data_IF_787466413063
#
_entry.id   IF_787466413063
#
_cell.length_a   1.000
_cell.length_b   1.000
_cell.length_c   1.000
_cell.angle_alpha   90.00
_cell.angle_beta   90.00
_cell.angle_gamma   90.00
#
_symmetry.space_group_name_H-M   'P 1'
#
loop_
_entity.id
_entity.type
_entity.pdbx_description
1 polymer ?
#
# COMPACT_ATOMS: atom_id res chain seq x y z
N UNK A 1 -18.56 7.54 -22.97
CA UNK A 1 -17.48 5.90 -23.34
C UNK A 1 -17.77 5.86 -21.97
N UNK A 2 -17.75 4.29 -21.88
CA UNK A 2 -17.78 3.65 -20.49
C UNK A 2 -16.81 3.98 -19.48
N UNK A 3 -17.46 4.65 -18.26
CA UNK A 3 -16.51 5.19 -17.60
C UNK A 3 -15.13 4.28 -17.08
N UNK A 4 -15.44 2.62 -17.54
CA UNK A 4 -14.61 1.36 -17.10
C UNK A 4 -12.80 1.76 -18.24
N UNK A 5 -13.79 2.14 -19.69
CA UNK A 5 -12.64 2.53 -20.39
C UNK A 5 -12.20 3.96 -20.74
N UNK A 6 -12.63 4.75 -19.84
CA UNK A 6 -11.84 6.08 -19.71
C UNK A 6 -10.80 5.67 -18.16
N UNK A 7 -10.98 4.96 -17.51
CA UNK A 7 -10.13 4.38 -16.63
C UNK A 7 -9.13 3.31 -17.28
N UNK A 8 -8.80 2.77 -17.94
CA UNK A 8 -8.10 1.89 -19.14
C UNK A 8 -7.86 2.91 -19.35
N UNK A 9 -7.95 3.98 -20.29
CA UNK A 9 -7.00 4.73 -21.92
C UNK A 9 -6.09 5.32 -20.77
N UNK A 10 -6.63 6.05 -19.62
CA UNK A 10 -6.22 7.32 -18.27
C UNK A 10 -5.06 6.16 -17.95
N UNK A 11 -4.72 5.34 -17.40
CA UNK A 11 -4.03 4.00 -16.79
C UNK A 11 -2.62 3.88 -17.60
N UNK A 12 -3.12 3.60 -18.90
CA UNK A 12 -2.06 3.06 -19.78
C UNK A 12 -1.46 4.40 -20.61
N UNK A 13 -2.25 5.51 -20.70
CA UNK A 13 -1.63 6.74 -21.48
C UNK A 13 -0.83 7.57 -20.98
N UNK A 14 -0.43 7.10 -19.16
CA UNK A 14 0.46 7.96 -18.39
C UNK A 14 1.75 8.29 -19.38
N UNK A 15 1.77 10.18 -19.41
CA UNK A 15 2.85 10.85 -20.06
C UNK A 15 3.98 10.41 -20.34
N UNK A 16 4.75 10.36 -21.41
CA UNK A 16 6.28 10.05 -21.62
C UNK A 16 7.07 10.68 -20.43
N UNK A 17 7.03 11.16 -19.34
CA UNK A 17 7.16 11.81 -18.14
C UNK A 17 7.93 10.40 -17.29
N UNK A 18 9.11 10.56 -17.60
CA UNK A 18 10.13 9.24 -16.72
C UNK A 18 9.68 9.49 -14.95
N UNK A 19 9.12 10.26 -14.22
CA UNK A 19 8.26 10.34 -12.80
C UNK A 19 7.46 9.59 -12.88
N UNK A 20 6.35 9.89 -14.01
CA UNK A 20 5.39 9.10 -13.85
C UNK A 20 5.31 7.38 -14.43
N UNK A 21 6.36 6.95 -15.15
CA UNK A 21 6.67 5.39 -15.35
C UNK A 21 6.99 5.06 -13.91
N UNK A 22 7.98 5.80 -13.29
CA UNK A 22 8.62 5.23 -12.06
C UNK A 22 7.47 5.23 -10.88
N UNK A 23 6.64 5.95 -11.20
CA UNK A 23 5.47 5.80 -9.93
C UNK A 23 4.38 4.30 -10.57
N UNK A 24 4.22 4.33 -11.64
CA UNK A 24 3.74 3.06 -12.08
C UNK A 24 4.54 1.76 -11.88
N UNK A 25 5.94 2.41 -12.00
CA UNK A 25 6.98 0.65 -11.65
C UNK A 25 6.70 0.55 -10.09
N UNK A 26 6.34 1.45 -9.50
CA UNK A 26 6.42 1.57 -7.73
C UNK A 26 5.05 0.27 -7.54
N UNK A 27 4.46 0.90 -7.63
CA UNK A 27 2.97 0.08 -7.41
C UNK A 27 3.05 -1.10 -8.24
N UNK A 28 3.29 -1.16 -9.20
CA UNK A 28 3.73 -2.57 -9.75
C UNK A 28 4.74 -3.75 -9.01
N UNK A 29 5.49 -3.14 -8.71
CA UNK A 29 6.58 -3.44 -7.66
C UNK A 29 5.84 -3.91 -6.53
N UNK A 30 5.09 -2.96 -5.66
CA UNK A 30 4.15 -3.34 -4.05
C UNK A 30 3.30 -4.66 -4.86
N UNK A 31 2.62 -4.92 -5.68
CA UNK A 31 1.62 -5.82 -6.19
C UNK A 31 2.71 -7.37 -6.38
N UNK A 32 3.49 -7.06 -7.21
CA UNK A 32 4.61 -8.17 -7.81
C UNK A 32 6.00 -7.50 -8.34
N UNK A 33 6.97 -8.51 -8.10
CA UNK A 33 7.93 -8.65 -8.56
C UNK A 33 8.11 -8.69 -10.08
N UNK A 34 7.73 -10.08 -10.26
CA UNK A 34 7.34 -10.80 -11.57
C UNK A 34 6.67 -9.38 -12.40
N UNK A 35 5.45 -9.15 -12.11
CA UNK A 35 4.99 -8.17 -12.83
C UNK A 35 5.32 -6.81 -13.17
N UNK A 36 6.18 -6.08 -12.00
CA UNK A 36 7.23 -5.41 -12.27
C UNK A 36 7.87 -5.00 -13.41
N UNK A 37 9.01 -6.29 -13.27
CA UNK A 37 9.96 -7.11 -14.02
C UNK A 37 9.91 -6.98 -15.75
N UNK A 38 8.60 -8.00 -15.59
CA UNK A 38 8.09 -8.15 -17.04
C UNK A 38 7.88 -6.59 -17.66
N UNK A 39 7.04 -5.42 -16.93
CA UNK A 39 6.94 -4.28 -17.64
C UNK A 39 8.25 -3.31 -17.77
N UNK A 40 9.07 -3.81 -16.91
CA UNK A 40 10.31 -3.02 -16.85
C UNK A 40 11.05 -3.52 -17.78
N UNK A 41 11.07 -4.22 -18.30
CA UNK A 41 11.90 -5.14 -19.76
C UNK A 41 10.93 -4.63 -20.68
N UNK A 42 9.86 -4.35 -21.06
CA UNK A 42 8.98 -3.97 -22.22
C UNK A 42 9.03 -2.20 -22.37
N UNK A 43 9.19 -1.58 -21.13
CA UNK A 43 9.17 -0.39 -21.00
C UNK A 43 10.86 0.31 -21.79
N UNK A 44 11.97 -0.59 -21.30
CA UNK A 44 13.46 -0.32 -21.54
C UNK A 44 13.80 -1.16 -22.71
N UNK A 45 12.67 -1.87 -23.55
CA UNK A 45 12.96 -2.45 -24.61
C UNK A 45 13.81 -3.63 -24.71
N UNK A 46 14.21 -4.04 -23.44
CA UNK A 46 15.31 -5.31 -23.15
C UNK A 46 14.55 -6.54 -24.11
N UNK A 47 14.84 -7.28 -24.81
CA UNK A 47 14.32 -8.88 -25.39
C UNK A 47 14.61 -9.64 -23.93
N UNK A 48 13.42 -10.30 -23.79
CA UNK A 48 13.59 -12.00 -22.89
C UNK A 48 14.25 -12.60 -24.17
N UNK A 49 15.61 -13.37 -24.00
CA UNK A 49 16.37 -14.16 -24.67
C UNK A 49 15.61 -15.29 -24.80
N UNK A 50 14.40 -15.41 -25.39
CA UNK A 50 13.46 -16.73 -26.02
C UNK A 50 14.59 -17.47 -26.72
N UNK A 51 15.59 -18.00 -26.58
CA UNK A 51 16.12 -19.28 -27.34
C UNK A 51 15.14 -20.86 -27.96
N UNK A 52 14.20 -19.95 -28.96
CA UNK A 52 13.55 -20.79 -30.30
C UNK A 52 14.20 -20.95 -31.31
N UNK A 53 14.97 -22.50 -30.64
CA UNK A 53 15.46 -23.85 -31.59
C UNK A 53 14.43 -23.62 -32.50
N UNK A 54 14.05 -23.28 -33.93
CA UNK A 54 13.58 -23.02 -35.24
C UNK A 54 14.04 -24.49 -35.72
N UNK A 55 12.54 -25.65 -35.21
CA UNK A 55 12.66 -26.93 -36.13
C UNK A 55 11.86 -26.78 -37.57
N UNK A 56 11.93 -26.86 -38.58
CA UNK A 56 11.40 -26.88 -39.69
C UNK A 56 10.33 -27.90 -39.50
N UNK A 57 8.93 -27.35 -39.30
CA UNK A 57 7.83 -28.39 -38.93
C UNK A 57 7.46 -28.66 -40.65
N UNK A 58 7.18 -30.30 -40.24
CA UNK A 58 6.29 -30.83 -41.48
C UNK A 58 5.04 -29.62 -41.70
N UNK A 59 4.66 -29.81 -42.63
CA UNK A 59 3.23 -29.49 -43.55
C UNK A 59 1.71 -29.53 -42.58
N UNK A 60 1.54 -30.97 -42.06
CA UNK A 60 0.50 -31.60 -41.01
C UNK A 60 0.53 -31.38 -39.97
N UNK A 61 2.02 -31.04 -39.36
CA UNK A 61 2.29 -30.04 -38.22
C UNK A 61 1.46 -29.02 -37.98
N UNK A 62 2.10 -28.09 -39.13
CA UNK A 62 1.87 -26.59 -39.58
C UNK A 62 0.28 -26.20 -39.71
N UNK A 63 -0.47 -27.41 -40.31
CA UNK A 63 -1.81 -26.84 -40.26
C UNK A 63 -2.66 -27.53 -39.06
N UNK A 64 -1.98 -28.35 -38.21
CA UNK A 64 -2.67 -28.74 -36.90
C UNK A 64 -2.38 -27.70 -35.84
N UNK A 65 -1.00 -26.73 -36.21
CA UNK A 65 -1.02 -25.93 -35.36
C UNK A 65 -1.43 -24.24 -35.82
N UNK A 66 -1.46 -24.52 -36.73
CA UNK A 66 -3.02 -23.53 -37.21
C UNK A 66 -4.37 -23.45 -36.47
N UNK A 67 -4.89 -24.60 -37.13
CA UNK A 67 -6.00 -25.31 -36.37
C UNK A 67 -6.20 -24.94 -34.85
N UNK A 68 -5.12 -25.25 -34.27
CA UNK A 68 -5.55 -25.20 -32.55
C UNK A 68 -5.22 -23.46 -32.29
N UNK A 69 -4.24 -22.75 -32.86
CA UNK A 69 -4.34 -21.80 -32.70
C UNK A 69 -5.39 -20.97 -32.93
N UNK A 70 -6.10 -21.41 -33.91
CA UNK A 70 -7.60 -20.84 -34.20
C UNK A 70 -8.53 -21.02 -33.48
N UNK A 71 -8.34 -22.12 -32.54
CA UNK A 71 -9.21 -22.83 -32.08
C UNK A 71 -8.94 -21.66 -30.62
N UNK A 72 -8.22 -21.72 -30.23
CA UNK A 72 -6.96 -21.40 -28.99
C UNK A 72 -7.69 -18.81 -28.81
N UNK A 73 -7.16 -18.71 -30.36
CA UNK A 73 -8.02 -17.30 -30.83
C UNK A 73 -9.13 -16.96 -30.25
N UNK A 74 -10.35 -17.58 -30.73
CA UNK A 74 -11.72 -17.96 -30.38
C UNK A 74 -11.83 -17.84 -28.96
N UNK A 75 -10.86 -19.01 -28.45
CA UNK A 75 -11.01 -19.20 -26.73
C UNK A 75 -11.12 -18.22 -26.11
N UNK A 76 -9.71 -17.49 -26.38
CA UNK A 76 -8.87 -16.15 -26.16
C UNK A 76 -9.78 -14.88 -25.83
N UNK A 77 -10.20 -14.57 -27.53
CA UNK A 77 -11.19 -13.19 -27.35
C UNK A 77 -12.91 -13.49 -27.06
N UNK A 78 -13.19 -14.35 -26.42
CA UNK A 78 -14.31 -15.01 -25.42
C UNK A 78 -13.94 -14.46 -23.66
N UNK A 79 -13.20 -14.92 -23.55
CA UNK A 79 -11.96 -14.98 -22.30
C UNK A 79 -11.74 -13.62 -21.97
N UNK A 80 -10.94 -12.75 -23.04
CA UNK A 80 -11.20 -11.22 -23.01
C UNK A 80 -12.40 -10.73 -22.98
N UNK A 81 -13.87 -10.83 -23.45
CA UNK A 81 -14.82 -10.15 -23.55
C UNK A 81 -15.16 -10.57 -21.88
N UNK A 82 -15.37 -11.86 -21.22
CA UNK A 82 -15.78 -12.32 -20.10
C UNK A 82 -15.46 -11.66 -18.89
N UNK A 83 -13.54 -11.27 -19.23
CA UNK A 83 -13.21 -10.26 -18.32
C UNK A 83 -13.15 -9.22 -18.14
N UNK A 84 -13.46 -7.71 -19.36
CA UNK A 84 -13.58 -6.95 -19.80
C UNK A 84 -14.82 -6.34 -19.01
N UNK A 85 -16.09 -7.33 -19.23
CA UNK A 85 -17.78 -7.46 -18.57
C UNK A 85 -17.56 -7.56 -17.16
N UNK A 86 -16.77 -8.66 -16.38
CA UNK A 86 -16.35 -8.90 -15.23
C UNK A 86 -15.66 -7.18 -14.67
N UNK A 87 -14.70 -6.94 -15.27
CA UNK A 87 -13.85 -5.54 -14.40
C UNK A 87 -14.81 -4.86 -14.56
N UNK A 88 -15.85 -4.34 -15.66
CA UNK A 88 -16.39 -3.51 -15.72
C UNK A 88 -17.45 -3.16 -14.41
N UNK A 89 -18.17 -4.48 -14.46
CA UNK A 89 -19.18 -4.58 -13.20
C UNK A 89 -18.38 -4.55 -11.99
N UNK A 90 -17.17 -5.09 -11.80
CA UNK A 90 -16.33 -4.62 -9.98
C UNK A 90 -15.59 -3.28 -10.63
N UNK A 91 -15.43 -2.46 -11.11
CA UNK A 91 -15.29 -1.11 -10.79
C UNK A 91 -16.28 -0.24 -10.52
N UNK A 92 -17.20 -0.86 -11.10
CA UNK A 92 -18.55 0.26 -10.66
C UNK A 92 -19.13 -0.27 -9.22
N UNK A 93 -19.33 -1.89 -8.31
CA UNK A 93 -19.37 -2.26 -7.43
C UNK A 93 -17.73 -1.33 -6.68
N UNK A 94 -16.70 -1.42 -6.86
CA UNK A 94 -15.66 -0.77 -6.00
C UNK A 94 -16.52 0.72 -5.96
N UNK A 95 -16.09 1.51 -7.11
CA UNK A 95 -16.70 3.02 -6.97
C UNK A 95 -17.96 3.42 -6.09
N UNK A 96 -19.19 2.03 -5.80
CA UNK A 96 -20.12 2.36 -5.00
C UNK A 96 -20.03 2.24 -3.82
N UNK A 97 -18.94 1.57 -3.47
CA UNK A 97 -18.63 0.41 -1.89
C UNK A 97 -17.98 1.56 -1.12
N UNK A 98 -16.54 2.98 -2.12
CA UNK A 98 -15.96 3.24 -1.72
C UNK A 98 -16.84 4.76 -1.23
N UNK A 99 -18.03 4.91 -1.25
CA UNK A 99 -18.74 6.05 -0.58
C UNK A 99 -18.97 5.70 0.77
N UNK A 100 -19.12 4.50 0.83
CA UNK A 100 -19.37 3.92 2.17
C UNK A 100 -18.39 3.75 3.52
N UNK A 101 -18.41 4.94 4.17
CA UNK A 101 -17.02 4.70 4.95
C UNK A 101 -17.50 3.75 6.29
N UNK A 102 -17.89 3.54 6.65
CA UNK A 102 -18.68 2.36 8.20
C UNK A 102 -18.24 1.03 7.15
N UNK A 103 -18.95 0.79 5.71
CA UNK A 103 -18.65 -0.29 5.29
C UNK A 103 -17.14 -0.60 4.84
N UNK A 104 -15.78 0.71 4.74
CA UNK A 104 -15.10 0.33 4.71
C UNK A 104 -14.43 -0.15 5.97
N UNK A 105 -14.47 0.69 7.27
CA UNK A 105 -13.74 0.69 8.50
C UNK A 105 -14.46 -0.75 8.95
N UNK A 106 -15.68 -1.14 8.79
CA UNK A 106 -15.81 -2.55 9.56
C UNK A 106 -15.57 -3.50 8.87
N UNK A 107 -16.40 -3.90 7.27
CA UNK A 107 -16.17 -4.60 6.58
C UNK A 107 -14.97 -5.01 5.76
N UNK A 108 -14.19 -3.89 5.62
CA UNK A 108 -12.91 -3.99 4.19
C UNK A 108 -12.12 -4.31 5.51
N UNK A 109 -12.00 -3.44 6.33
CA UNK A 109 -10.05 -3.06 7.21
C UNK A 109 -10.70 -4.37 8.69
N UNK A 110 -12.09 -3.92 8.75
CA UNK A 110 -12.49 -4.59 10.47
C UNK A 110 -11.63 -3.61 11.38
N UNK A 111 -11.52 -2.15 11.26
CA UNK A 111 -11.07 -0.91 12.40
C UNK A 111 -12.26 -1.38 13.40
N UNK A 112 -12.21 -1.40 15.05
CA UNK A 112 -12.75 -1.41 16.10
C UNK A 112 -13.26 0.27 15.84
N UNK A 113 -14.06 0.63 16.15
CA UNK A 113 -14.84 2.29 16.55
C UNK A 113 -13.63 2.72 17.69
N UNK A 114 -12.78 1.36 19.11
CA UNK A 114 -12.21 2.63 19.51
C UNK A 114 -10.60 2.97 19.26
N UNK A 115 -10.28 2.38 17.83
CA UNK A 115 -9.22 2.23 17.46
C UNK A 115 -8.71 3.81 17.19
N UNK A 116 -9.30 4.71 16.08
CA UNK A 116 -9.33 6.12 16.01
C UNK A 116 -9.68 7.02 17.04
N UNK A 117 -10.33 6.40 18.39
CA UNK A 117 -10.42 7.20 19.31
C UNK A 117 -9.73 6.94 20.00
N UNK A 118 -8.47 5.81 20.38
CA UNK A 118 -7.45 5.51 20.49
C UNK A 118 -5.91 6.95 19.92
N UNK A 119 -5.91 6.39 18.53
CA UNK A 119 -4.98 7.20 17.88
C UNK A 119 -4.92 8.72 18.10
N UNK A 120 -6.50 9.48 18.72
CA UNK A 120 -6.51 10.70 18.55
C UNK A 120 -5.98 10.69 20.02
N UNK A 121 -6.41 9.88 21.26
CA UNK A 121 -6.38 9.97 22.54
C UNK A 121 -4.72 10.11 22.55
N UNK A 122 -4.06 9.43 22.09
CA UNK A 122 -2.89 9.40 22.58
C UNK A 122 -1.96 10.37 22.68
N UNK A 123 -2.08 11.75 21.37
CA UNK A 123 -2.05 12.98 21.06
C UNK A 123 -2.19 13.90 21.97
N UNK A 124 -3.13 13.70 23.04
CA UNK A 124 -3.80 14.50 24.12
C UNK A 124 -2.55 14.81 25.66
N UNK A 125 -2.28 15.85 25.78
CA UNK A 125 -0.95 15.81 26.89
C UNK A 125 -1.29 15.09 28.13
N UNK A 126 -3.17 15.20 28.42
CA UNK A 126 -3.06 14.86 29.48
C UNK A 126 -4.05 12.77 29.63
N UNK A 127 -3.41 12.25 28.57
CA UNK A 127 -3.64 11.21 28.23
C UNK A 127 -3.03 10.41 29.47
N UNK A 128 -3.61 9.21 29.87
CA UNK A 128 -3.71 8.55 31.41
C UNK A 128 -3.16 6.96 30.88
N UNK A 129 -2.56 6.19 31.09
CA UNK A 129 -2.32 4.42 31.05
C UNK A 129 -3.80 4.43 31.19
N UNK A 130 -4.20 4.63 32.05
CA UNK A 130 -5.61 3.96 32.23
C UNK A 130 -6.93 3.96 31.01
N UNK A 131 -7.02 5.48 30.57
CA UNK A 131 -7.39 5.46 29.05
C UNK A 131 -7.25 4.84 28.32
N UNK A 132 -5.58 4.56 28.22
CA UNK A 132 -5.14 3.99 26.90
C UNK A 132 -5.67 2.41 27.19
N UNK A 133 -5.54 1.98 28.22
CA UNK A 133 -6.04 0.41 28.94
C UNK A 133 -7.56 0.26 28.54
N UNK A 134 -8.31 1.17 28.85
CA UNK A 134 -9.99 1.45 28.34
C UNK A 134 -10.25 1.28 26.76
N UNK A 135 -9.67 1.95 26.07
CA UNK A 135 -9.44 2.05 24.52
C UNK A 135 -8.90 0.99 23.65
N UNK A 136 -7.78 0.20 24.22
CA UNK A 136 -7.44 -0.96 24.20
C UNK A 136 -8.22 -2.50 24.33
N UNK A 137 -9.18 -2.32 25.25
CA UNK A 137 -10.19 -3.07 25.27
C UNK A 137 -10.59 -4.19 23.85
N UNK A 138 -10.16 -5.06 23.93
CA UNK A 138 -10.11 -6.01 22.55
C UNK A 138 -9.59 -5.66 21.59
N UNK A 139 -8.20 -5.01 21.44
CA UNK A 139 -7.34 -4.74 20.57
C UNK A 139 -6.07 -5.57 20.70
N UNK A 140 -6.49 -7.20 20.43
CA UNK A 140 -5.16 -8.08 20.74
C UNK A 140 -3.61 -7.99 20.28
N UNK A 141 -3.89 -7.05 19.08
CA UNK A 141 -2.63 -6.42 18.04
C UNK A 141 -2.58 -5.49 18.94
N UNK A 142 -2.68 -4.40 19.16
CA UNK A 142 -2.10 -3.20 20.48
C UNK A 142 -1.28 -4.20 21.88
N UNK A 143 -2.44 -5.24 22.93
CA UNK A 143 -1.95 -5.75 23.99
C UNK A 143 -0.76 -6.67 23.79
N UNK A 144 -0.68 -7.50 22.51
CA UNK A 144 0.40 -8.70 22.47
C UNK A 144 1.67 -7.81 21.68
N UNK A 145 1.52 -7.24 20.96
CA UNK A 145 2.17 -6.24 20.37
C UNK A 145 3.27 -5.15 21.06
N UNK A 146 2.32 -4.24 22.30
CA UNK A 146 3.28 -3.67 22.80
C UNK A 146 4.29 -4.76 24.04
N UNK A 147 3.85 -5.67 24.79
CA UNK A 147 4.23 -6.72 25.11
C UNK A 147 5.42 -7.08 24.62
N UNK A 148 5.58 -7.87 23.48
CA UNK A 148 6.52 -7.81 22.61
C UNK A 148 7.42 -6.85 22.54
N UNK A 149 7.58 -5.56 22.20
CA UNK A 149 8.16 -4.43 22.01
C UNK A 149 8.76 -4.17 22.56
N UNK A 150 8.15 -3.68 23.81
CA UNK A 150 9.03 -3.46 25.37
C UNK A 150 10.14 -4.81 25.80
N UNK A 151 10.10 -6.16 25.24
CA UNK A 151 10.66 -6.92 25.60
C UNK A 151 11.88 -7.17 24.32
N UNK A 152 12.35 -6.34 23.61
CA UNK A 152 13.32 -5.94 22.52
C UNK A 152 13.55 -4.39 21.97
N UNK A 153 15.54 -4.71 21.90
CA UNK A 153 15.92 -3.22 21.92
C UNK A 153 15.18 -1.97 21.14
N UNK A 154 14.91 -0.26 21.87
CA UNK A 154 16.06 -0.50 22.69
C UNK A 154 15.60 -0.36 23.89
N UNK A 155 14.47 -1.13 24.31
CA UNK A 155 13.31 -1.04 25.68
C UNK A 155 13.96 -1.72 26.79
N UNK A 156 15.11 -3.37 25.79
CA UNK A 156 15.51 -4.28 26.33
C UNK A 156 16.53 -4.78 25.86
N UNK A 157 17.80 -5.82 26.42
CA UNK A 157 18.41 -6.70 25.67
C UNK A 157 17.63 -7.81 25.95
N UNK A 158 17.50 -8.66 24.57
CA UNK A 158 17.00 -9.78 24.72
C UNK A 158 18.17 -11.03 25.77
N UNK A 159 19.20 -10.72 25.75
CA UNK A 159 19.90 -11.44 26.14
C UNK A 159 20.40 -11.86 27.83
N UNK A 160 20.13 -10.26 28.33
CA UNK A 160 19.74 -10.29 29.97
C UNK A 160 18.95 -10.96 30.62
N UNK A 161 19.44 -12.24 31.24
CA UNK A 161 18.94 -13.22 31.46
C UNK A 161 18.60 -12.63 33.01
N UNK A 162 18.72 -11.17 33.01
CA UNK A 162 19.04 -11.08 34.73
C UNK A 162 17.64 -10.56 35.26
N UNK A 163 17.03 -9.46 33.62
CA UNK A 163 15.51 -8.90 33.66
C UNK A 163 14.68 -9.96 33.65
N UNK A 164 13.68 -9.33 34.52
CA UNK A 164 11.95 -9.96 34.71
C UNK A 164 11.59 -9.31 33.25
N UNK A 165 10.88 -10.53 32.38
CA UNK A 165 10.00 -10.11 31.48
C UNK A 165 8.99 -9.50 31.57
N UNK A 166 8.23 -8.47 30.67
CA UNK A 166 7.13 -7.91 30.81
C UNK A 166 6.13 -8.83 30.46
N UNK A 167 5.22 -9.38 30.79
CA UNK A 167 4.21 -9.70 30.41
C UNK A 167 3.08 -9.93 30.09
N UNK A 168 2.69 -8.61 30.92
CA UNK A 168 0.63 -8.25 30.48
C UNK A 168 1.40 -6.50 30.10
N UNK A 169 0.27 -6.25 29.51
CA UNK A 169 -0.21 -4.99 28.58
C UNK A 169 -0.18 -3.63 29.68
N UNK A 170 -0.47 -3.54 30.81
CA UNK A 170 -0.19 -2.25 31.85
C UNK A 170 1.03 -2.41 32.30
N UNK A 171 1.67 -3.39 32.56
CA UNK A 171 3.47 -3.06 32.64
C UNK A 171 4.23 -2.30 31.70
N UNK A 172 3.52 -3.34 30.14
CA UNK A 172 3.93 -2.14 28.96
C UNK A 172 3.46 -1.20 28.74
N UNK A 173 2.28 -0.54 29.05
CA UNK A 173 2.00 0.63 28.64
C UNK A 173 3.06 1.74 30.33
N UNK A 174 2.99 0.82 31.07
CA UNK A 174 3.82 1.82 31.95
C UNK A 174 5.56 1.88 31.97
N UNK A 175 6.20 1.27 31.16
CA UNK A 175 7.24 0.67 30.67
C UNK A 175 7.60 1.71 29.20
N UNK A 176 6.67 2.38 28.35
CA UNK A 176 6.70 3.06 27.38
C UNK A 176 6.10 4.38 28.01
N UNK A 177 6.87 5.45 27.20
CA UNK A 177 6.59 6.79 27.61
C UNK A 177 5.47 7.09 26.26
N UNK A 178 4.58 8.33 27.33
CA UNK A 178 3.50 8.69 26.08
C UNK A 178 4.04 8.80 24.45
N UNK A 179 5.34 9.89 24.65
CA UNK A 179 5.94 10.10 23.54
C UNK A 179 5.96 8.97 22.74
N UNK A 180 6.63 7.81 23.13
CA UNK A 180 6.74 6.55 22.04
C UNK A 180 5.54 5.67 21.70
N UNK A 181 4.13 6.05 22.44
CA UNK A 181 3.10 5.20 22.45
C UNK A 181 2.58 6.31 21.22
N UNK A 182 3.18 7.26 20.88
CA UNK A 182 2.72 7.82 19.19
C UNK A 182 3.45 7.59 18.62
N UNK A 183 3.87 6.37 18.42
CA UNK A 183 4.47 6.39 17.26
C UNK A 183 4.50 4.35 17.48
N UNK A 184 4.82 3.99 18.51
CA UNK A 184 4.18 2.24 18.61
C UNK A 184 2.93 2.34 18.07
N UNK A 185 2.00 2.99 19.44
CA UNK A 185 0.28 2.38 18.61
C UNK A 185 0.33 2.75 16.85
N UNK A 186 0.59 3.95 16.50
CA UNK A 186 0.77 3.78 14.86
C UNK A 186 0.89 3.06 14.24
N UNK A 187 2.18 2.27 14.39
CA UNK A 187 2.57 0.95 14.10
C UNK A 187 2.24 0.43 13.86
N UNK A 188 1.65 -0.37 14.89
CA UNK A 188 1.04 -1.34 15.16
C UNK A 188 -0.47 -1.95 14.85
N UNK A 189 -0.91 -0.40 14.52
CA UNK A 189 -2.16 -0.44 14.20
C UNK A 189 -2.57 -0.24 12.44
N UNK A 190 -1.38 0.11 11.58
CA UNK A 190 -1.07 0.27 10.52
C UNK A 190 -0.87 -1.36 10.31
N UNK A 191 -0.12 -2.47 11.00
CA UNK A 191 0.25 -3.59 10.87
C UNK A 191 -0.50 -4.70 11.00
N UNK A 192 -1.75 -4.32 11.86
CA UNK A 192 -3.15 -4.95 11.71
C UNK A 192 -4.06 -4.54 10.49
N UNK A 193 -4.15 -3.41 10.08
CA UNK A 193 -4.63 -2.83 8.42
C UNK A 193 -4.59 -3.65 7.03
N UNK A 194 -2.81 -3.96 7.22
CA UNK A 194 -2.73 -4.98 5.73
C UNK A 194 -3.26 -5.82 5.40
N UNK A 195 -3.39 -5.73 3.97
CA UNK A 195 -3.63 -6.87 3.56
C UNK A 195 -3.03 -7.99 4.15
N UNK A 196 -3.67 -9.33 4.26
CA UNK A 196 -3.10 -10.63 4.19
C UNK A 196 -2.04 -11.09 3.33
N UNK A 197 -0.87 -11.71 3.84
CA UNK A 197 -0.21 -12.26 2.54
C UNK A 197 -0.58 -13.59 2.27
N UNK A 198 -1.74 -13.33 1.17
CA UNK A 198 -2.75 -14.74 0.61
C UNK A 198 -2.20 -14.15 -1.39
N UNK A 199 -2.36 -15.44 -1.86
CA UNK A 199 -3.23 -14.93 -3.23
C UNK A 199 -3.62 -14.62 -3.50
N UNK A 200 -3.73 -13.74 -4.45
CA UNK A 200 -3.05 -13.66 -5.53
C UNK A 200 -1.80 -12.85 -5.46
N UNK A 201 -1.67 -11.91 -4.24
CA UNK A 201 -1.11 -10.41 -4.30
C UNK A 201 -0.19 -10.68 -2.76
N UNK A 202 0.55 -11.70 -2.66
CA UNK A 202 0.96 -12.82 -1.27
C UNK A 202 2.29 -12.00 -0.98
N UNK A 203 2.90 -10.89 -1.79
CA UNK A 203 4.21 -9.99 -1.38
C UNK A 203 3.57 -8.31 -0.66
N UNK A 204 2.05 -8.37 -1.18
CA UNK A 204 1.98 -7.00 -1.17
C UNK A 204 1.93 -6.29 0.35
N UNK A 205 1.74 -7.47 1.41
CA UNK A 205 1.78 -6.93 2.80
C UNK A 205 3.25 -6.48 3.14
N UNK A 206 3.68 -6.73 2.98
CA UNK A 206 5.41 -7.02 3.52
C UNK A 206 6.22 -5.81 2.79
N UNK A 207 5.71 -5.05 0.83
CA UNK A 207 6.18 -4.33 0.51
C UNK A 207 5.92 -3.18 1.30
N UNK A 208 4.03 -3.44 1.35
CA UNK A 208 3.67 -1.58 2.07
C UNK A 208 4.07 -1.56 3.31
N UNK A 209 4.62 -2.45 4.08
CA UNK A 209 4.59 -2.47 5.31
C UNK A 209 6.13 -1.76 5.15
N UNK A 210 6.98 -2.29 4.72
CA UNK A 210 8.50 -1.94 4.51
C UNK A 210 8.40 -0.34 3.77
N UNK A 211 7.80 0.05 2.65
CA UNK A 211 7.35 1.43 2.51
C UNK A 211 6.89 2.38 3.24
N UNK A 212 5.75 1.92 4.16
CA UNK A 212 4.67 2.83 4.94
C UNK A 212 5.43 3.01 6.61
N UNK A 213 6.85 2.09 7.04
CA UNK A 213 7.44 2.11 8.05
C UNK A 213 8.64 3.18 7.97
N UNK A 214 9.08 2.91 6.47
CA UNK A 214 10.25 4.10 6.22
C UNK A 214 9.70 5.10 5.85
N UNK A 215 8.75 5.43 5.52
CA UNK A 215 8.36 6.87 5.12
C UNK A 215 7.80 7.28 6.23
N UNK A 216 7.21 6.93 7.26
CA UNK A 216 6.77 7.05 8.60
C UNK A 216 8.48 7.73 9.12
N UNK A 217 9.50 6.67 10.00
CA UNK A 217 10.44 7.16 10.03
C UNK A 217 11.61 7.87 9.23
N UNK A 218 10.94 8.39 7.68
CA UNK A 218 11.51 9.21 6.89
C UNK A 218 11.02 11.02 7.52
N UNK A 219 9.53 11.55 7.54
CA UNK A 219 8.68 12.01 8.20
C UNK A 219 9.13 12.26 9.16
N UNK A 220 9.41 10.84 10.27
CA UNK A 220 10.17 11.93 11.57
C UNK A 220 10.88 12.29 11.65
N UNK A 221 11.58 12.21 10.62
CA UNK A 221 13.56 12.60 10.73
C UNK A 221 13.39 14.18 9.85
N UNK A 222 12.25 14.29 9.22
CA UNK A 222 12.22 16.04 8.60
C UNK A 222 11.71 16.44 9.55
N UNK A 223 10.58 15.92 9.98
CA UNK A 223 10.30 17.24 10.73
C UNK A 223 10.88 17.69 12.16
N UNK A 224 11.84 16.50 12.67
CA UNK A 224 12.79 17.20 13.31
C UNK A 224 13.77 18.24 12.97
N UNK A 225 14.17 18.15 11.93
CA UNK A 225 15.05 18.77 10.89
C UNK A 225 14.32 19.97 11.03
N UNK A 226 13.34 19.94 10.30
CA UNK A 226 12.58 21.66 10.34
C UNK A 226 12.04 22.69 11.40
N UNK A 227 12.34 21.18 12.69
CA UNK A 227 11.78 22.12 14.00
C UNK A 227 10.72 22.55 14.43
N UNK A 228 9.68 23.16 13.49
CA UNK A 228 8.87 23.75 13.86
C UNK A 228 7.31 22.45 13.35
N UNK A 229 7.47 21.05 12.77
CA UNK A 229 6.41 20.07 13.21
C UNK A 229 6.44 19.07 14.39
N UNK A 230 5.86 18.47 14.84
CA UNK A 230 6.10 18.02 15.72
C UNK A 230 6.17 16.32 15.17
N UNK A 231 7.10 15.82 15.45
CA UNK A 231 7.93 14.57 15.02
C UNK A 231 7.00 13.50 14.69
N UNK A 232 5.42 12.92 15.65
CA UNK A 232 5.05 12.17 16.44
C UNK A 232 3.63 12.02 15.26
N UNK A 233 3.41 13.37 14.77
CA UNK A 233 1.94 13.59 13.44
C UNK A 233 2.82 13.42 12.97
N UNK A 234 3.98 13.88 12.31
CA UNK A 234 4.75 13.69 10.97
C UNK A 234 5.04 11.86 10.66
N UNK A 235 5.51 11.31 11.77
CA UNK A 235 5.44 9.64 11.74
C UNK A 235 3.88 9.31 11.33
N UNK A 236 3.12 9.57 12.13
CA UNK A 236 1.72 8.60 11.77
C UNK A 236 0.87 9.35 10.28
N UNK A 237 1.45 10.70 10.11
CA UNK A 237 1.10 11.19 8.43
C UNK A 237 1.80 10.22 7.78
N UNK A 238 3.03 9.94 7.53
CA UNK A 238 3.99 8.69 6.91
C UNK A 238 3.94 7.12 7.24
N UNK A 239 3.29 7.08 8.21
CA UNK A 239 2.62 5.31 8.37
C UNK A 239 1.37 5.36 7.68
N UNK A 240 0.26 6.24 7.46
CA UNK A 240 -0.86 5.73 7.25
C UNK A 240 -1.02 6.47 6.02
N UNK A 241 -0.13 7.13 4.97
CA UNK A 241 -0.23 7.82 4.06
C UNK A 241 -1.08 6.22 2.77
N UNK A 242 -0.52 5.52 2.32
CA UNK A 242 -0.91 4.27 2.53
C UNK A 242 -2.31 3.58 2.54
N UNK A 243 -3.00 3.96 3.14
CA UNK A 243 -4.13 3.47 3.51
C UNK A 243 -5.34 2.94 2.56
N UNK A 244 -4.93 3.84 1.36
CA UNK A 244 -6.04 4.01 0.60
C UNK A 244 -5.38 2.97 -0.33
N UNK A 245 -4.36 2.32 -0.69
CA UNK A 245 -4.20 1.10 -1.09
C UNK A 245 -4.04 0.06 -0.74
N UNK A 246 -4.55 0.14 0.61
CA UNK A 246 -4.76 -1.21 1.30
C UNK A 246 -6.25 -0.89 1.12
N UNK A 247 -6.85 0.23 1.66
CA UNK A 247 -8.65 -0.34 1.60
C UNK A 247 -8.97 -1.16 0.08
N UNK A 248 -8.07 -0.29 -1.04
CA UNK A 248 -8.33 -0.95 -2.65
C UNK A 248 -7.98 -2.57 -2.57
N UNK A 249 -6.75 -2.82 -2.19
CA UNK A 249 -6.52 -4.34 -2.18
C UNK A 249 -7.45 -5.01 -1.21
N UNK A 250 -8.01 -5.12 -0.58
CA UNK A 250 -9.08 -5.79 0.47
C UNK A 250 -10.06 -5.55 -0.51
N UNK A 251 -10.94 -4.19 -0.81
CA UNK A 251 -11.75 -4.46 -1.34
C UNK A 251 -11.85 -4.71 -2.83
N UNK A 252 -10.88 -4.85 -3.36
CA UNK A 252 -10.74 -5.56 -5.13
C UNK A 252 -11.50 -6.90 -5.05
N UNK A 253 -10.52 -7.56 -4.01
CA UNK A 253 -10.30 -9.34 -3.78
C UNK A 253 -12.02 -9.35 -3.31
N UNK A 254 -12.35 -8.74 -2.17
CA UNK A 254 -14.02 -8.60 -1.71
C UNK A 254 -14.95 -8.68 -2.90
N UNK A 255 -15.00 -7.67 -3.75
CA UNK A 255 -15.48 -7.30 -4.98
C UNK A 255 -15.88 -7.96 -6.03
N UNK A 256 -14.65 -8.66 -6.19
CA UNK A 256 -14.17 -9.51 -7.46
C UNK A 256 -14.99 -10.74 -7.12
N UNK A 257 -15.09 -11.80 -5.59
CA UNK A 257 -15.65 -12.35 -5.30
C UNK A 257 -16.92 -12.12 -5.64
N UNK A 258 -17.27 -11.45 -4.84
CA UNK A 258 -18.92 -11.37 -4.79
C UNK A 258 -19.64 -10.89 -6.33
N UNK A 259 -18.85 -10.48 -7.13
CA UNK A 259 -19.11 -10.44 -8.47
C UNK A 259 -19.21 -11.23 -9.30
N UNK A 260 -18.08 -12.12 -9.09
CA UNK A 260 -17.75 -12.84 -10.11
C UNK A 260 -18.83 -13.91 -9.86
N UNK A 261 -19.18 -14.24 -8.15
CA UNK A 261 -20.31 -15.47 -7.84
C UNK A 261 -21.72 -14.92 -8.70
N UNK A 262 -21.67 -13.71 -8.47
CA UNK A 262 -23.28 -13.34 -9.67
C UNK A 262 -23.11 -13.54 -10.51
N UNK A 263 -22.13 -13.42 -11.37
CA UNK A 263 -22.22 -13.61 -12.91
C UNK A 263 -21.97 -15.34 -12.83
N UNK A 264 -21.89 -16.09 -12.04
CA UNK A 264 -21.84 -17.46 -12.43
C UNK A 264 -23.53 -18.00 -12.61
N UNK A 265 -24.20 -17.11 -11.51
CA UNK A 265 -25.73 -17.33 -10.75
C UNK A 265 -26.27 -17.32 -12.38
N UNK A 266 -26.23 -16.17 -12.88
CA UNK A 266 -26.72 -15.28 -14.66
C UNK A 266 -26.06 -16.42 -15.46
N UNK A 267 -24.97 -16.95 -15.61
CA UNK A 267 -24.10 -17.80 -16.73
C UNK A 267 -25.06 -19.44 -15.95
N UNK A 268 -25.61 -19.71 -14.45
CA UNK A 268 -26.05 -21.28 -14.61
C UNK A 268 -27.25 -21.53 -15.38
N UNK A 269 -27.96 -20.32 -16.10
CA UNK A 269 -29.07 -21.11 -17.08
C UNK A 269 -28.54 -21.71 -18.43
N UNK A 270 -27.11 -21.36 -18.49
CA UNK A 270 -26.60 -22.31 -20.35
C UNK A 270 -25.36 -22.90 -19.07
N UNK A 271 -25.62 -23.90 -18.42
CA UNK A 271 -23.85 -24.10 -17.47
C UNK A 271 -22.75 -25.21 -18.99
N UNK A 272 -22.89 -25.25 -19.99
CA UNK A 272 -22.34 -25.57 -20.60
C UNK A 272 -22.08 -24.42 -21.93
N UNK A 273 -21.81 -23.31 -21.70
CA UNK A 273 -21.84 -21.74 -22.53
C UNK A 273 -19.83 -22.22 -22.00
N UNK A 274 -19.67 -21.14 -23.20
CA UNK A 274 -18.45 -21.40 -23.38
C UNK A 274 -17.83 -19.72 -22.54
N UNK A 275 -19.09 -18.99 -22.22
CA UNK A 275 -18.72 -18.18 -20.83
C UNK A 275 -18.56 -18.64 -20.27
N UNK A 276 -19.06 -19.75 -19.21
CA UNK A 276 -18.91 -20.05 -18.20
C UNK A 276 -17.87 -20.90 -17.43
N UNK A 277 -17.13 -21.48 -18.45
CA UNK A 277 -15.66 -22.06 -18.31
C UNK A 277 -14.50 -20.71 -18.78
N UNK A 278 -14.69 -19.66 -19.33
CA UNK A 278 -13.59 -18.72 -19.49
C UNK A 278 -14.42 -17.73 -18.02
N UNK A 279 -15.53 -18.07 -17.20
CA UNK A 279 -15.48 -17.13 -15.79
C UNK A 279 -14.80 -17.84 -14.93
N UNK A 280 -14.51 -19.13 -15.15
CA UNK A 280 -14.06 -20.29 -13.90
C UNK A 280 -12.03 -19.76 -14.27
N UNK A 281 -11.67 -19.51 -15.67
CA UNK A 281 -10.39 -19.53 -15.24
C UNK A 281 -9.88 -17.84 -15.17
N UNK A 282 -10.76 -16.79 -14.66
CA UNK A 282 -10.47 -15.99 -14.83
C UNK A 282 -10.05 -15.21 -13.32
N UNK A 283 -8.67 -15.13 -12.66
CA UNK A 283 -8.25 -14.51 -11.72
C UNK A 283 -7.81 -12.82 -11.23
N UNK A 284 -7.72 -12.74 -10.21
CA UNK A 284 -7.94 -11.13 -9.75
C UNK A 284 -6.36 -10.78 -10.77
N UNK A 285 -6.78 -9.41 -11.63
CA UNK A 285 -5.81 -9.52 -12.76
C UNK A 285 -5.29 -8.02 -11.38
N UNK A 286 -3.54 -8.26 -11.81
CA UNK A 286 -2.40 -7.36 -11.62
C UNK A 286 -2.51 -5.89 -12.07
N UNK A 287 -2.52 -5.73 -13.27
CA UNK A 287 -3.27 -4.89 -13.96
C UNK A 287 -3.87 -3.90 -12.89
N UNK A 288 -5.36 -4.64 -13.02
CA UNK A 288 -6.45 -3.83 -12.62
C UNK A 288 -6.27 -3.34 -11.14
N UNK A 289 -5.79 -4.35 -10.24
CA UNK A 289 -5.47 -3.11 -9.43
C UNK A 289 -4.45 -2.36 -9.33
N UNK A 290 -3.30 -2.49 -10.03
CA UNK A 290 -2.62 -0.87 -10.23
C UNK A 290 -2.72 0.05 -10.63
N UNK A 291 -4.00 -0.20 -12.00
CA UNK A 291 -4.87 1.11 -12.62
C UNK A 291 -5.68 1.52 -11.31
N UNK A 292 -6.32 0.95 -10.21
CA UNK A 292 -6.93 0.97 -9.43
C UNK A 292 -6.62 2.27 -7.84
N UNK A 293 -5.05 1.44 -7.78
CA UNK A 293 -4.53 2.37 -6.88
C UNK A 293 -4.08 3.77 -8.08
N UNK A 294 -3.44 3.84 -8.76
CA UNK A 294 -3.05 5.03 -9.62
C UNK A 294 -4.01 6.03 -9.72
N UNK A 295 -5.05 5.53 -10.11
CA UNK A 295 -6.31 6.67 -9.92
C UNK A 295 -6.83 6.83 -8.50
N UNK A 296 -6.94 5.94 -7.68
CA UNK A 296 -8.05 6.48 -6.38
C UNK A 296 -7.25 6.70 -5.38
N UNK A 297 -6.07 6.09 -5.01
CA UNK A 297 -5.51 6.08 -3.71
C UNK A 297 -5.23 7.11 -2.93
N UNK A 298 -5.06 8.07 -3.09
CA UNK A 298 -4.68 9.40 -2.53
C UNK A 298 -6.10 9.78 -1.75
N UNK A 299 -7.17 9.80 -2.92
CA UNK A 299 -8.72 9.91 -2.63
C UNK A 299 -9.18 9.48 -1.24
N UNK A 300 -9.17 7.87 -1.79
CA UNK A 300 -9.45 7.14 -0.58
C UNK A 300 -8.72 6.89 0.27
N UNK A 301 -7.79 7.52 0.89
CA UNK A 301 -6.83 7.78 1.92
C UNK A 301 -7.52 8.66 2.85
N UNK A 302 -7.70 10.12 1.71
CA UNK A 302 -7.90 11.31 2.47
C UNK A 302 -9.83 11.02 2.82
N UNK A 303 -10.45 10.47 2.40
CA UNK A 303 -11.86 10.41 2.59
C UNK A 303 -11.63 9.09 3.88
N UNK A 304 -11.13 8.25 3.94
CA UNK A 304 -11.02 7.62 5.06
C UNK A 304 -10.38 7.98 6.70
N UNK A 305 -9.43 8.87 6.45
CA UNK A 305 -9.06 9.35 7.50
C UNK A 305 -10.40 10.87 8.34
N UNK A 306 -10.67 11.81 6.84
CA UNK A 306 -11.86 12.80 7.26
C UNK A 306 -13.40 11.99 8.29
N UNK A 307 -13.23 10.79 7.64
CA UNK A 307 -14.34 10.16 8.63
C UNK A 307 -14.66 9.44 9.72
N UNK A 308 -12.59 9.71 9.78
CA UNK A 308 -12.54 9.20 11.51
C UNK A 308 -13.01 10.94 12.60
N UNK A 309 -12.36 11.86 11.89
CA UNK A 309 -12.61 12.92 12.99
C UNK A 309 -11.98 12.93 13.64
N UNK A 310 -10.69 12.72 13.34
CA UNK A 310 -9.59 13.36 14.73
C UNK A 310 -9.51 14.82 15.55
N UNK A 311 -9.46 14.87 16.72
CA UNK A 311 -9.22 16.40 17.13
C UNK A 311 -8.08 17.02 17.19
N UNK A 312 -7.00 16.14 17.63
CA UNK A 312 -5.84 16.21 18.02
C UNK A 312 -4.95 16.22 16.91
N UNK A 313 -5.25 14.71 16.14
CA UNK A 313 -4.18 14.21 14.72
C UNK A 313 -4.86 15.01 13.08
N UNK A 314 -4.16 16.02 12.91
CA UNK A 314 -4.60 16.43 11.85
C UNK A 314 -4.54 15.92 10.27
N UNK A 315 -4.44 14.53 10.60
CA UNK A 315 -4.64 13.49 9.47
C UNK A 315 -5.01 14.00 8.55
N UNK A 316 -7.08 14.11 8.66
CA UNK A 316 -7.61 14.62 7.72
C UNK A 316 -7.18 16.07 6.37
N UNK A 317 -6.87 16.94 7.26
CA UNK A 317 -6.17 18.04 6.55
C UNK A 317 -4.98 17.99 6.04
N UNK A 318 -4.03 17.06 6.50
CA UNK A 318 -2.85 16.52 5.65
C UNK A 318 -3.02 15.92 4.66
N UNK A 319 -3.83 14.69 4.26
CA UNK A 319 -3.94 14.11 3.51
C UNK A 319 -4.88 14.87 2.53
N UNK A 320 -5.87 15.59 2.57
CA UNK A 320 -6.25 16.39 1.77
C UNK A 320 -5.52 17.22 0.83
N UNK A 321 -4.39 17.74 1.27
CA UNK A 321 -3.75 18.77 0.96
C UNK A 321 -2.72 17.73 0.09
N UNK A 322 -2.01 17.01 0.09
CA UNK A 322 -1.46 15.92 0.24
C UNK A 322 -1.97 15.21 -1.18
N UNK A 323 -3.64 15.12 -1.15
CA UNK A 323 -4.25 14.18 -2.53
C UNK A 323 -4.72 15.68 -3.56
N UNK A 324 -4.68 17.07 -3.18
CA UNK A 324 -4.98 17.65 -3.99
C UNK A 324 -4.08 18.48 -4.69
N UNK A 325 -2.38 18.20 -4.05
CA UNK A 325 -1.25 18.55 -4.88
C UNK A 325 -0.70 17.86 -5.92
N UNK A 326 -0.60 18.41 -6.80
CA UNK A 326 0.00 18.04 -8.27
C UNK A 326 1.59 18.74 -8.29
N UNK A 327 2.31 19.35 -7.42
CA UNK A 327 3.46 19.85 -7.23
C UNK A 327 4.15 19.82 -5.43
N UNK A 328 5.33 19.46 -5.46
CA UNK A 328 6.16 19.69 -4.08
C UNK A 328 5.63 21.76 -3.47
N UNK A 329 5.10 22.53 -4.85
CA UNK A 329 5.19 23.73 -4.41
C UNK A 329 3.40 24.05 -3.94
N UNK A 330 2.50 23.26 -4.05
CA UNK A 330 1.94 23.00 -3.54
C UNK A 330 1.31 22.43 -2.41
N UNK A 331 2.39 22.16 -1.73
CA UNK A 331 2.51 21.65 -0.13
C UNK A 331 2.99 22.38 0.50
N UNK A 332 2.52 22.13 1.86
CA UNK A 332 3.21 23.10 3.36
C UNK A 332 3.17 21.92 4.25
N UNK A 333 4.16 22.19 5.32
CA UNK A 333 4.11 21.86 6.61
C UNK A 333 4.69 20.45 6.59
N UNK A 334 3.33 19.38 7.06
CA UNK A 334 3.48 18.16 7.04
C UNK A 334 3.28 17.13 5.56
N UNK A 335 2.37 17.83 4.65
CA UNK A 335 2.32 17.43 3.42
C UNK A 335 3.49 17.39 2.36
N UNK A 336 4.36 18.74 2.75
CA UNK A 336 5.49 18.94 2.36
C UNK A 336 6.48 17.77 2.21
N UNK A 337 6.64 17.56 3.92
CA UNK A 337 7.35 16.20 4.02
C UNK A 337 7.20 14.87 4.06
N UNK A 338 5.58 15.27 4.12
CA UNK A 338 5.12 13.26 3.54
C UNK A 338 5.67 13.23 2.16
N UNK A 339 5.27 14.16 1.06
CA UNK A 339 6.16 14.25 -0.45
C UNK A 339 7.35 13.97 -0.57
N UNK A 340 8.36 14.63 0.32
CA UNK A 340 9.81 14.05 0.43
C UNK A 340 10.05 12.97 0.69
N UNK A 341 9.18 12.36 2.08
CA UNK A 341 9.58 11.05 2.43
C UNK A 341 9.46 10.12 1.95
N UNK A 342 7.74 10.22 0.94
CA UNK A 342 7.10 8.79 0.33
C UNK A 342 8.12 8.98 -1.22
N UNK A 343 8.66 9.96 -1.74
CA UNK A 343 9.36 9.86 -2.78
C UNK A 343 10.77 9.46 -2.47
N UNK A 344 11.71 9.51 -1.39
CA UNK A 344 12.68 8.74 -0.81
C UNK A 344 12.92 7.74 -0.68
N UNK A 345 11.42 6.95 0.04
CA UNK A 345 10.90 5.43 0.44
C UNK A 345 10.50 5.33 -0.53
N UNK A 346 9.93 5.29 -1.68
CA UNK A 346 9.75 5.16 -3.06
C UNK A 346 11.06 4.50 -4.20
N UNK A 347 12.16 5.83 -4.14
CA UNK A 347 13.18 5.13 -5.04
C UNK A 347 14.60 4.15 -4.05
N UNK A 348 14.28 4.72 -2.61
CA UNK A 348 14.89 3.37 -2.24
C UNK A 348 14.37 1.91 -1.98
N UNK A 349 13.30 1.67 -2.77
CA UNK A 349 12.57 0.32 -2.47
C UNK A 349 12.86 -0.23 -3.76
N UNK A 350 12.73 0.66 -4.92
CA UNK A 350 12.81 0.38 -5.93
C UNK A 350 14.44 0.23 -6.55
N UNK A 351 15.24 1.38 -6.44
CA UNK A 351 17.05 1.07 -6.36
C UNK A 351 17.52 -0.33 -5.64
N UNK A 352 16.41 -0.92 -4.51
CA UNK A 352 16.93 -1.81 -3.99
C UNK A 352 16.68 -3.31 -4.79
N UNK A 353 15.69 -2.98 -5.20
CA UNK A 353 15.15 -4.09 -6.39
C UNK A 353 15.79 -3.96 -7.75
N UNK A 354 16.27 -3.31 -8.24
CA UNK A 354 17.33 -3.11 -9.11
C UNK A 354 15.64 -2.81 -10.32
N UNK A 355 14.91 -1.74 -10.10
CA UNK A 355 14.00 -1.07 -10.83
C UNK A 355 14.19 0.56 -11.26
N UNK A 356 15.15 0.82 -11.05
CA UNK A 356 15.58 2.88 -10.58
C UNK A 356 17.08 2.63 -10.86
N UNK A 357 17.26 3.23 -11.29
CA UNK A 357 18.75 3.85 -11.35
C UNK A 357 18.96 5.29 -10.66
N UNK A 358 20.56 5.39 -10.67
CA UNK A 358 20.82 6.69 -9.34
C UNK A 358 20.41 7.73 -10.82
N UNK A 359 20.32 7.83 -11.61
CA UNK A 359 19.83 9.09 -12.52
C UNK A 359 18.28 9.32 -12.58
N UNK A 360 17.31 8.20 -12.16
CA UNK A 360 16.38 8.15 -11.69
C UNK A 360 15.77 8.89 -9.94
N UNK A 361 16.66 8.25 -9.44
CA UNK A 361 17.05 8.90 -8.01
C UNK A 361 16.80 10.72 -8.06
N UNK A 362 18.03 10.85 -8.82
CA UNK A 362 18.66 12.44 -9.10
C UNK A 362 17.32 13.30 -9.49
N UNK A 363 16.55 12.69 -10.26
CA UNK A 363 15.21 13.34 -11.40
C UNK A 363 14.29 13.31 -10.32
N UNK A 364 13.48 11.91 -9.55
CA UNK A 364 12.73 12.36 -8.31
C UNK A 364 13.36 13.11 -7.80
N UNK A 365 14.07 13.42 -6.77
CA UNK A 365 14.67 13.76 -5.78
C UNK A 365 14.78 15.54 -5.71
N UNK A 366 15.17 15.78 -6.93
CA UNK A 366 14.76 17.50 -7.87
C UNK A 366 13.37 17.64 -7.64
N UNK A 367 12.56 16.58 -8.26
CA UNK A 367 11.04 16.96 -7.99
C UNK A 367 10.19 17.38 -7.02
N UNK A 368 10.63 16.76 -5.87
CA UNK A 368 10.98 17.22 -4.64
C UNK A 368 11.40 18.05 -3.56
N UNK A 369 11.92 18.70 -4.26
CA UNK A 369 12.98 19.88 -3.67
C UNK A 369 14.13 19.21 -2.58
N UNK A 370 14.16 18.05 -2.86
CA UNK A 370 14.87 17.49 -1.40
C UNK A 370 16.56 17.71 -1.53
N UNK A 371 16.88 18.48 -0.28
CA UNK A 371 18.74 19.19 -0.87
C UNK A 371 19.38 17.92 -0.56
N UNK A 372 20.68 18.23 -0.69
CA UNK A 372 21.64 17.27 -0.78
C UNK A 372 21.94 17.13 0.80
N UNK A 373 22.07 18.22 1.70
CA UNK A 373 22.29 17.74 2.86
C UNK A 373 20.71 17.03 3.84
N UNK A 374 19.97 17.00 3.38
CA UNK A 374 18.90 16.66 4.16
C UNK A 374 19.00 15.07 3.20
N UNK A 375 19.68 14.68 2.55
CA UNK A 375 19.51 13.67 1.32
C UNK A 375 20.43 12.30 2.18
N UNK A 376 21.16 13.60 2.62
CA UNK A 376 22.68 12.96 3.74
C UNK A 376 22.29 12.60 4.93
N UNK A 377 21.60 13.11 5.66
CA UNK A 377 21.21 12.63 6.83
C UNK A 377 19.46 11.91 6.67
N UNK A 378 18.84 11.54 5.62
CA UNK A 378 17.99 10.80 5.34
C UNK A 378 18.82 8.76 5.19
N UNK A 379 19.77 9.08 4.77
CA UNK A 379 20.80 7.74 4.39
C UNK A 379 21.22 7.34 5.74
N UNK A 380 21.41 7.98 6.88
CA UNK A 380 21.86 7.48 7.60
C UNK A 380 20.80 6.71 8.26
N UNK A 381 19.64 6.71 8.12
CA UNK A 381 18.54 6.16 9.03
C UNK A 381 18.15 4.38 8.53
N UNK A 382 18.25 3.47 9.49
CA UNK A 382 17.74 2.55 9.67
C UNK A 382 16.36 2.29 9.34
N UNK A 383 15.41 2.33 7.93
CA UNK A 383 14.30 2.43 7.64
C UNK A 383 13.41 0.83 8.22
N UNK A 384 13.81 0.66 9.01
CA UNK A 384 12.92 -1.01 9.28
C UNK A 384 13.22 -0.96 10.56
N UNK A 385 13.39 0.35 11.87
CA UNK A 385 13.41 0.21 13.03
C UNK A 385 12.71 2.04 13.63
N UNK A 386 11.71 1.69 14.83
CA UNK A 386 11.27 2.48 14.70
C UNK A 386 11.96 3.27 15.68
N UNK A 387 12.22 4.75 15.25
CA UNK A 387 13.12 5.97 16.42
C UNK A 387 12.12 6.33 17.63
N UNK A 388 12.41 5.72 18.50
CA UNK A 388 12.02 5.84 19.75
C UNK A 388 12.59 6.57 20.76
N UNK A 389 12.57 7.42 21.54
CA UNK A 389 12.77 8.37 22.42
C UNK A 389 14.59 7.68 23.42
N UNK A 390 14.20 6.33 23.95
CA UNK A 390 15.32 5.65 24.26
C UNK A 390 16.75 5.13 23.51
N UNK A 391 16.15 4.95 22.16
CA UNK A 391 16.89 4.46 21.37
C UNK A 391 17.65 5.71 20.21
N UNK A 392 17.57 6.93 21.04
CA UNK A 392 18.24 7.95 20.30
C UNK A 392 19.87 8.24 20.98
N UNK A 393 20.22 7.70 22.45
CA UNK A 393 21.14 7.86 22.58
C UNK A 393 22.44 6.74 22.66
N UNK A 394 21.91 5.78 21.79
CA UNK A 394 22.47 4.54 21.12
C UNK A 394 23.08 4.53 20.06
#
# INVERSE_FOLDING_TARGET
MSQYKQFRVSTQNGTDDRLSLLNRRFINYLISLNFARGQYMAEEGLEEDEDYETRELLAVEQHQRAEKARKNAVQDRQREEVEKLLHARVYKEIEKRLQDHEYICERVLGIPASTPKLLDAIHAPSTTSRQVEQLATNLDWLQIGLVKIVNMPPFADPNDSKRAKITNFRGALNFVGAVDLCVIVPALAMQSWLPPAEPPFSLLRRKLWQHVLGTGILTQRLAELDGKLDPAVAFAAGIFHEMGKVVLARLFLLVFDDVRSRMFDTFRKDPHSRRYNALLEIKPDQQFLRDLMLQKEREVTGNLFKGFAFQRLPLDAIYEEFAAARSIKDTTGYARILTQANTYSEFRLLHAANLATLEDGKKMFANVRLSGKTILELRKLHLKKLILSRGRES
#
